data_IF_382127030134
#
_entry.id   IF_382127030134
#
_cell.length_a   1.000
_cell.length_b   1.000
_cell.length_c   1.000
_cell.angle_alpha   90.00
_cell.angle_beta   90.00
_cell.angle_gamma   90.00
#
_symmetry.space_group_name_H-M   'P 1'
#
loop_
_entity.id
_entity.type
_entity.pdbx_description
1 polymer ?
#
# COMPACT_ATOMS: atom_id res chain seq x y z
N UNK A 1 -27.74 1.30 5.16
CA UNK A 1 -27.00 0.78 4.12
C UNK A 1 -25.57 0.33 4.65
N UNK A 2 -24.53 -0.36 4.59
CA UNK A 2 -23.10 -0.27 4.80
C UNK A 2 -22.85 1.14 4.21
N UNK A 3 -21.89 1.51 5.03
CA UNK A 3 -20.79 2.76 4.51
C UNK A 3 -19.86 2.41 3.53
N UNK A 4 -19.86 2.63 2.38
CA UNK A 4 -18.97 2.30 1.49
C UNK A 4 -17.34 2.90 2.20
N UNK A 5 -16.77 1.82 1.41
CA UNK A 5 -15.02 2.41 2.25
C UNK A 5 -14.49 3.69 1.36
N UNK A 6 -14.34 3.15 0.00
CA UNK A 6 -13.92 4.19 -1.33
C UNK A 6 -15.43 4.50 -2.00
N UNK A 7 -15.05 6.41 -2.32
CA UNK A 7 -16.25 6.90 -2.92
C UNK A 7 -15.35 6.93 -4.57
N UNK A 8 -15.81 6.48 -5.50
CA UNK A 8 -15.69 6.44 -6.60
C UNK A 8 -15.27 7.98 -7.34
N UNK A 9 -15.91 8.75 -7.13
CA UNK A 9 -16.38 10.39 -7.47
C UNK A 9 -14.91 10.95 -6.75
N UNK A 10 -15.05 10.78 -5.85
CA UNK A 10 -13.75 11.20 -4.67
C UNK A 10 -12.14 10.70 -4.80
N UNK A 11 -12.42 9.99 -6.26
CA UNK A 11 -10.73 9.61 -6.54
C UNK A 11 -10.27 10.71 -7.61
N UNK A 12 -9.24 10.96 -7.68
CA UNK A 12 -8.85 12.37 -8.36
C UNK A 12 -7.11 12.12 -9.20
N UNK A 13 -7.21 11.98 -10.11
CA UNK A 13 -5.67 12.50 -10.89
C UNK A 13 -5.05 13.07 -10.44
N UNK A 14 -3.49 12.80 -9.49
CA UNK A 14 -2.57 14.44 -9.21
C UNK A 14 -1.59 14.74 -9.98
N UNK A 15 -1.67 13.74 -10.91
CA UNK A 15 0.21 13.39 -11.96
C UNK A 15 -0.70 12.41 -13.18
N UNK A 16 0.04 12.89 -13.84
CA UNK A 16 0.07 12.19 -15.29
C UNK A 16 0.01 12.99 -16.68
N UNK A 17 0.03 12.84 -17.59
CA UNK A 17 -0.45 12.84 -18.96
C UNK A 17 -1.25 12.96 -19.85
N UNK A 18 -1.38 13.37 -20.99
CA UNK A 18 -2.76 12.58 -22.45
C UNK A 18 -2.39 11.11 -22.95
N UNK A 19 -1.35 10.65 -22.48
CA UNK A 19 -1.14 9.13 -22.85
C UNK A 19 -2.04 8.28 -21.90
N UNK A 20 -3.47 7.76 -22.54
CA UNK A 20 -4.40 7.15 -22.04
C UNK A 20 -3.67 5.27 -21.41
N UNK A 21 -3.16 5.23 -22.04
CA UNK A 21 -2.16 3.97 -22.03
C UNK A 21 -1.10 3.89 -20.58
N UNK A 22 -0.52 4.95 -20.38
CA UNK A 22 0.67 5.14 -19.16
C UNK A 22 -0.17 4.43 -17.81
N UNK A 23 0.81 3.90 -17.67
CA UNK A 23 0.57 2.58 -16.44
C UNK A 23 0.05 3.46 -15.39
N UNK A 24 -0.56 3.17 -14.28
CA UNK A 24 -1.35 4.19 -13.12
C UNK A 24 -0.86 3.59 -11.90
N UNK A 25 -0.82 4.70 -11.23
CA UNK A 25 0.02 4.16 -9.53
C UNK A 25 -1.49 4.62 -8.65
N UNK A 26 -2.31 3.97 -8.22
CA UNK A 26 -3.24 4.10 -7.18
C UNK A 26 -2.44 4.27 -5.65
N UNK A 27 -3.04 5.70 -5.34
CA UNK A 27 -1.95 5.72 -3.95
C UNK A 27 -3.26 5.91 -2.78
N UNK A 28 -3.23 5.34 -1.87
CA UNK A 28 -4.18 4.96 -0.62
C UNK A 28 -4.25 6.82 -0.09
N UNK A 29 -5.20 7.17 0.21
CA UNK A 29 -5.07 8.86 0.75
C UNK A 29 -5.78 8.55 2.50
N UNK A 30 -5.60 9.10 3.15
CA UNK A 30 -6.35 9.44 4.50
C UNK A 30 -6.68 10.86 4.77
N UNK A 31 -8.18 11.37 4.49
CA UNK A 31 -8.57 12.34 4.98
C UNK A 31 -7.83 13.03 6.23
N UNK A 32 -7.91 12.07 7.12
CA UNK A 32 -7.35 12.52 8.92
C UNK A 32 -5.91 12.97 8.82
N UNK A 33 -4.92 12.53 7.35
CA UNK A 33 -3.76 12.78 7.52
C UNK A 33 -3.32 13.18 6.26
N UNK A 34 -3.94 14.57 5.79
CA UNK A 34 -3.55 14.87 4.62
C UNK A 34 -2.49 15.52 4.50
N UNK A 35 -2.04 14.40 3.54
CA UNK A 35 -0.59 14.67 2.96
C UNK A 35 -0.68 14.95 1.60
N UNK A 36 0.01 15.75 0.90
CA UNK A 36 0.33 15.83 -0.61
C UNK A 36 1.05 15.20 -0.96
N UNK A 37 0.66 13.94 -1.79
CA UNK A 37 1.47 13.75 -2.62
C UNK A 37 2.11 14.01 -3.93
N UNK A 38 1.33 15.46 -4.43
CA UNK A 38 2.23 16.06 -5.45
C UNK A 38 3.30 16.39 -5.89
N UNK A 39 4.34 16.64 -5.08
CA UNK A 39 5.70 16.77 -4.59
C UNK A 39 6.52 15.28 -4.74
N UNK A 40 5.49 14.60 -4.16
CA UNK A 40 6.41 13.11 -4.57
C UNK A 40 6.14 12.76 -5.94
N UNK A 41 4.91 13.36 -6.63
CA UNK A 41 4.98 13.00 -8.18
C UNK A 41 6.06 13.47 -9.46
N UNK A 42 6.81 14.33 -8.98
CA UNK A 42 7.74 15.09 -9.42
C UNK A 42 8.67 13.87 -9.93
N UNK A 43 8.79 14.02 -11.93
CA UNK A 43 9.68 13.23 -12.76
C UNK A 43 9.08 11.80 -13.19
N UNK A 44 7.72 11.38 -12.57
CA UNK A 44 6.89 10.18 -12.50
C UNK A 44 6.42 9.95 -13.82
N UNK A 45 6.49 8.88 -14.82
CA UNK A 45 5.49 8.71 -15.78
C UNK A 45 4.44 8.20 -15.85
N UNK A 46 4.27 7.34 -14.64
CA UNK A 46 3.08 6.96 -14.65
C UNK A 46 1.61 7.99 -14.37
N UNK A 47 0.45 7.66 -14.37
CA UNK A 47 -0.88 8.28 -13.76
C UNK A 47 -0.52 8.12 -12.31
N UNK A 48 -0.69 9.12 -12.09
CA UNK A 48 -1.47 8.87 -10.61
C UNK A 48 -2.08 9.32 -9.80
N UNK A 49 -3.30 8.43 -9.25
CA UNK A 49 -4.33 8.62 -8.73
C UNK A 49 -4.97 8.46 -7.39
N UNK A 50 -5.26 10.05 -6.51
CA UNK A 50 -5.22 9.49 -4.74
C UNK A 50 -6.56 8.90 -4.90
N UNK A 51 -6.76 7.70 -4.03
CA UNK A 51 -7.64 7.41 -3.49
C UNK A 51 -8.58 7.22 -2.10
N UNK A 52 -9.18 8.14 -1.57
CA UNK A 52 -9.59 8.99 -0.36
C UNK A 52 -10.02 7.42 0.36
N UNK A 53 -9.91 7.05 1.33
CA UNK A 53 -10.88 5.68 2.17
C UNK A 53 -11.20 6.52 3.25
N UNK A 54 -12.35 5.89 3.24
CA UNK A 54 -13.59 6.57 4.80
C UNK A 54 -13.16 6.71 6.12
N UNK A 55 -12.59 5.33 6.35
CA UNK A 55 -11.95 4.91 7.97
C UNK A 55 -10.82 3.53 7.99
N UNK A 56 -9.96 4.41 8.17
CA UNK A 56 -8.39 3.36 7.90
C UNK A 56 -8.25 2.33 9.20
N UNK A 57 -9.09 2.24 10.37
CA UNK A 57 -8.86 1.56 11.38
C UNK A 57 -10.12 -0.06 10.71
N UNK A 58 -11.06 0.78 10.26
CA UNK A 58 -12.32 -0.10 9.93
C UNK A 58 -11.83 -0.61 8.58
N UNK A 59 -11.49 -0.40 7.47
CA UNK A 59 -11.29 -1.01 6.15
C UNK A 59 -9.76 -1.28 5.73
N UNK A 60 -8.65 -0.86 6.13
CA UNK A 60 -7.25 -1.00 5.79
C UNK A 60 -6.36 -2.43 6.40
N UNK A 61 -7.30 -2.89 7.72
CA UNK A 61 -6.46 -3.67 8.37
C UNK A 61 -7.20 -5.69 7.85
N UNK A 62 -6.07 -6.39 7.64
CA UNK A 62 -6.75 -7.60 6.70
C UNK A 62 -7.42 -8.40 7.88
N UNK A 63 -7.34 -8.52 9.19
CA UNK A 63 -8.47 -8.98 10.26
C UNK A 63 -8.74 -8.27 11.19
N UNK A 64 -9.38 -8.21 12.59
CA UNK A 64 -9.86 -8.00 13.71
C UNK A 64 -8.30 -8.17 14.69
N UNK A 65 -8.13 -6.61 15.15
CA UNK A 65 -6.94 -7.01 16.23
C UNK A 65 -7.12 -6.01 17.61
N UNK A 66 -6.58 -5.94 18.22
CA UNK A 66 -6.63 -4.78 19.67
C UNK A 66 -5.81 -3.77 18.87
N UNK A 67 -6.76 -2.76 19.54
CA UNK A 67 -5.54 -1.31 18.78
C UNK A 67 -4.50 -0.96 19.93
N UNK A 68 -3.10 -0.52 19.63
CA UNK A 68 -1.82 -0.50 20.39
C UNK A 68 -1.98 0.75 21.35
N UNK A 69 -2.92 1.83 20.56
CA UNK A 69 -3.71 3.03 20.48
C UNK A 69 -4.47 3.55 21.54
N UNK A 70 -4.07 3.66 22.68
CA UNK A 70 -5.05 3.86 23.73
C UNK A 70 -6.42 4.98 23.32
N UNK A 71 -7.18 4.48 23.81
CA UNK A 71 -8.55 4.80 23.08
C UNK A 71 -8.97 5.16 21.68
N UNK A 72 -8.01 4.50 20.93
CA UNK A 72 -8.93 4.25 19.70
C UNK A 72 -9.33 2.36 19.71
N UNK A 73 -10.35 3.12 18.21
CA UNK A 73 -11.42 1.60 18.26
C UNK A 73 -10.39 0.70 18.03
N UNK A 74 -10.48 -0.89 18.15
CA UNK A 74 -9.85 -1.56 17.20
C UNK A 74 -9.82 -1.49 16.29
N UNK A 75 -9.19 -2.31 15.21
CA UNK A 75 -9.37 -3.07 14.10
C UNK A 75 -10.31 -3.92 13.49
N UNK A 76 -10.87 -3.50 12.26
CA UNK A 76 -12.10 -4.26 12.44
C UNK A 76 -12.08 -5.33 10.81
N UNK A 77 -10.90 -5.45 10.14
CA UNK A 77 -10.60 -6.26 9.38
C UNK A 77 -11.32 -6.68 8.11
N UNK A 78 -11.40 -5.28 7.43
CA UNK A 78 -12.30 -5.14 6.26
C UNK A 78 -11.61 -4.81 5.23
N UNK A 79 -10.32 -5.53 5.02
CA UNK A 79 -9.21 -5.66 3.94
C UNK A 79 -9.70 -6.06 2.74
N UNK A 80 -10.02 -7.41 2.91
CA UNK A 80 -10.52 -7.88 1.78
C UNK A 80 -11.63 -7.30 1.07
N UNK A 81 -12.95 -6.72 2.07
CA UNK A 81 -14.19 -5.87 1.20
C UNK A 81 -13.29 -4.78 0.31
N UNK A 82 -12.52 -3.75 1.40
CA UNK A 82 -12.09 -2.54 0.34
C UNK A 82 -11.50 -2.56 -0.71
N UNK A 83 -10.57 -3.89 -0.96
CA UNK A 83 -9.82 -4.39 -2.01
C UNK A 83 -10.64 -4.43 -3.22
N UNK A 84 -11.74 -5.66 -3.09
CA UNK A 84 -12.50 -5.82 -3.84
C UNK A 84 -13.38 -4.81 -4.44
N UNK A 85 -13.95 -3.65 -3.36
CA UNK A 85 -14.28 -2.49 -3.94
C UNK A 85 -13.71 -1.54 -4.54
N UNK A 86 -12.54 -1.61 -3.84
CA UNK A 86 -11.43 -0.37 -5.01
C UNK A 86 -10.96 -0.96 -6.25
N UNK A 87 -11.11 -2.52 -6.49
CA UNK A 87 -11.04 -2.77 -7.77
C UNK A 87 -11.93 -2.04 -8.77
N UNK A 88 -13.45 -2.45 -8.50
CA UNK A 88 -14.24 -1.48 -8.61
C UNK A 88 -14.24 -0.36 -9.34
N UNK A 89 -14.18 0.26 -8.32
CA UNK A 89 -13.96 1.46 -8.59
C UNK A 89 -12.73 1.97 -9.39
N UNK A 90 -11.53 1.16 -9.59
CA UNK A 90 -10.52 1.56 -10.21
C UNK A 90 -11.13 1.22 -11.85
N UNK A 91 -12.04 0.41 -11.65
CA UNK A 91 -12.19 0.39 -12.93
C UNK A 91 -13.12 1.25 -13.74
N UNK A 92 -14.15 1.72 -12.69
CA UNK A 92 -14.61 2.67 -13.08
C UNK A 92 -14.54 4.18 -13.62
N UNK A 93 -13.69 3.97 -13.07
CA UNK A 93 -12.58 5.59 -13.15
C UNK A 93 -11.86 5.75 -14.43
N UNK A 94 -11.56 4.35 -14.87
CA UNK A 94 -10.55 4.26 -15.86
C UNK A 94 -11.54 4.67 -17.04
N UNK A 95 -12.74 3.92 -17.02
CA UNK A 95 -13.62 4.02 -17.95
C UNK A 95 -14.43 5.38 -18.21
N UNK A 96 -14.62 5.90 -17.05
CA UNK A 96 -15.34 7.03 -17.20
C UNK A 96 -13.88 8.08 -17.93
N UNK A 97 -12.73 7.72 -18.01
CA UNK A 97 -11.61 9.24 -18.38
C UNK A 97 -11.38 8.51 -19.13
N UNK A 98 -12.04 7.22 -19.66
CA UNK A 98 -11.48 6.73 -21.03
C UNK A 98 -10.28 6.21 -20.73
N UNK A 99 -9.37 5.92 -20.37
CA UNK A 99 -8.35 5.41 -19.90
C UNK A 99 -7.86 3.92 -20.10
N UNK A 100 -7.05 3.37 -20.56
CA UNK A 100 -6.55 1.82 -20.85
C UNK A 100 -4.60 1.64 -20.10
N UNK A 101 -4.85 1.66 -18.96
CA UNK A 101 -3.15 1.30 -18.29
C UNK A 101 -2.55 0.12 -18.58
N UNK A 102 -1.63 0.03 -18.99
CA UNK A 102 -0.66 -0.92 -19.81
C UNK A 102 -0.93 -1.57 -18.22
N UNK A 103 -0.24 -0.57 -17.10
CA UNK A 103 -0.29 -2.06 -15.96
C UNK A 103 -0.55 -1.07 -14.74
N UNK A 104 -0.95 -1.38 -13.71
CA UNK A 104 -1.11 -1.22 -12.44
C UNK A 104 0.02 -1.23 -11.17
N UNK A 105 -0.02 -0.02 -10.35
CA UNK A 105 0.03 -0.35 -8.91
C UNK A 105 -0.76 0.24 -7.50
N UNK A 106 -0.46 -0.40 -6.57
CA UNK A 106 -0.40 0.29 -5.82
C UNK A 106 0.26 0.67 -4.71
N UNK A 107 -0.27 1.84 -4.05
CA UNK A 107 0.75 2.99 -3.04
C UNK A 107 0.26 2.97 -1.37
N UNK A 108 0.67 3.04 -0.36
CA UNK A 108 0.22 3.03 0.96
C UNK A 108 1.43 3.84 1.78
N UNK A 109 0.57 4.43 2.63
CA UNK A 109 1.63 4.61 3.93
C UNK A 109 1.03 4.14 5.35
N UNK A 110 1.46 3.92 5.73
CA UNK A 110 1.42 2.68 7.48
C UNK A 110 -0.02 1.96 7.32
N UNK A 111 -1.15 2.37 7.38
CA UNK A 111 -2.24 0.93 7.66
C UNK A 111 -2.72 0.97 6.19
N UNK A 112 -2.36 2.69 5.67
CA UNK A 112 -2.49 2.37 3.79
C UNK A 112 -1.45 1.18 3.36
N UNK A 113 -0.18 1.43 3.82
CA UNK A 113 1.08 0.56 3.17
C UNK A 113 0.50 -0.94 3.59
N UNK A 114 0.11 -1.21 4.68
CA UNK A 114 -0.32 -2.70 5.33
C UNK A 114 -1.19 -3.40 4.14
N UNK A 115 -2.70 -2.40 3.72
CA UNK A 115 -3.56 -2.68 3.15
C UNK A 115 -2.85 -2.63 1.47
N UNK A 116 -2.19 -2.19 0.77
CA UNK A 116 -1.81 -2.06 -0.15
C UNK A 116 -0.88 -3.42 -0.06
N UNK A 117 0.05 -3.43 0.51
CA UNK A 117 0.25 -5.06 0.47
C UNK A 117 -0.96 -6.40 0.60
N UNK A 118 -1.68 -6.03 1.65
CA UNK A 118 -2.81 -6.93 1.83
C UNK A 118 -3.44 -7.20 0.25
N UNK A 119 -4.17 -6.09 -0.57
CA UNK A 119 -4.56 -6.32 -1.71
C UNK A 119 -3.72 -7.04 -2.63
N UNK A 120 -2.33 -6.40 -2.97
CA UNK A 120 -1.33 -7.33 -4.04
C UNK A 120 -1.54 -8.61 -3.65
N UNK A 121 -1.42 -9.20 -2.30
CA UNK A 121 -1.45 -10.68 -2.05
C UNK A 121 -2.66 -10.89 -2.47
N UNK A 122 -3.25 -11.01 -2.52
CA UNK A 122 -4.57 -11.39 -2.80
C UNK A 122 -5.10 -11.44 -4.07
N UNK A 123 -4.92 -10.04 -4.67
CA UNK A 123 -5.56 -9.59 -6.01
C UNK A 123 -4.32 -9.61 -7.24
N UNK A 124 -5.00 -10.45 -8.18
CA UNK A 124 -3.44 -10.47 -9.68
C UNK A 124 -4.05 -9.11 -10.18
N UNK A 125 -4.89 -8.36 -10.07
CA UNK A 125 -5.50 -6.70 -10.32
C UNK A 125 -3.90 -5.64 -10.41
N UNK A 126 -2.91 -6.04 -9.58
CA UNK A 126 -1.62 -5.33 -9.56
C UNK A 126 -0.71 -6.21 -9.74
N UNK A 127 0.38 -5.10 -10.66
CA UNK A 127 1.20 -5.31 -10.78
C UNK A 127 2.61 -5.17 -10.27
N UNK A 128 2.47 -4.00 -9.46
CA UNK A 128 3.46 -3.78 -8.61
C UNK A 128 2.71 -3.16 -6.86
N UNK A 129 3.40 -3.08 -6.05
CA UNK A 129 2.97 -2.72 -4.73
C UNK A 129 4.14 -1.73 -4.54
N UNK A 130 3.64 -0.60 -3.27
CA UNK A 130 5.06 0.17 -2.76
C UNK A 130 4.23 0.52 -0.65
N UNK A 131 4.91 -0.13 0.05
CA UNK A 131 4.55 -0.16 1.43
C UNK A 131 5.31 0.68 2.22
N UNK A 132 4.83 1.93 2.13
CA UNK A 132 5.77 2.74 2.56
C UNK A 132 5.47 2.86 4.10
N UNK A 133 6.69 2.52 5.29
CA UNK A 133 6.40 2.71 6.13
C UNK A 133 4.90 1.83 6.73
N UNK A 134 4.56 0.47 6.27
CA UNK A 134 3.55 -0.35 6.45
C UNK A 134 3.53 -0.98 7.53
N UNK A 135 1.88 -0.36 8.48
CA UNK A 135 2.08 -1.06 9.44
C UNK A 135 2.43 -2.40 9.56
N UNK A 136 3.52 -3.04 9.37
CA UNK A 136 4.21 -4.41 9.00
C UNK A 136 4.23 -5.35 10.79
N UNK A 137 4.06 -4.43 11.73
CA UNK A 137 3.96 -4.86 13.51
C UNK A 137 2.29 -5.56 13.56
N UNK A 138 1.77 -5.26 12.33
CA UNK A 138 -0.03 -5.89 12.65
C UNK A 138 0.53 -7.15 13.55
N UNK A 139 -0.50 -7.76 14.09
CA UNK A 139 -0.79 -8.24 15.43
C UNK A 139 -1.12 -10.20 13.66
N UNK A 140 -0.62 -11.03 13.98
CA UNK A 140 -0.58 -11.49 12.88
C UNK A 140 0.07 -12.18 11.97
N UNK A 141 0.77 -10.32 11.11
CA UNK A 141 1.32 -10.35 9.99
C UNK A 141 2.26 -10.72 9.41
N UNK A 142 3.64 -11.25 10.87
CA UNK A 142 4.32 -11.96 10.70
C UNK A 142 4.45 -13.57 10.21
N UNK A 143 3.34 -14.25 10.95
CA UNK A 143 2.77 -15.32 10.94
C UNK A 143 2.59 -16.04 9.15
N UNK A 144 1.23 -14.82 9.30
CA UNK A 144 0.77 -14.84 7.58
C UNK A 144 1.82 -14.98 6.46
N UNK A 145 2.54 -13.81 6.75
CA UNK A 145 3.94 -14.11 6.01
C UNK A 145 4.85 -15.24 5.78
N UNK A 146 5.13 -16.01 7.05
CA UNK A 146 5.72 -17.69 7.22
C UNK A 146 4.39 -18.66 6.47
N UNK A 147 3.51 -18.28 7.21
CA UNK A 147 2.51 -19.74 5.97
C UNK A 147 2.73 -18.92 4.41
N UNK A 148 2.75 -17.52 4.24
CA UNK A 148 2.59 -17.48 2.50
C UNK A 148 4.52 -17.87 1.95
N UNK A 149 5.47 -17.86 2.85
CA UNK A 149 6.73 -18.18 2.08
C UNK A 149 6.98 -19.89 2.22
N UNK A 150 5.71 -20.61 2.99
CA UNK A 150 5.90 -22.28 2.43
C UNK A 150 4.93 -22.92 1.82
N UNK A 151 3.85 -21.54 1.58
CA UNK A 151 2.88 -22.12 0.25
C UNK A 151 3.91 -22.78 -1.16
N UNK A 152 3.26 -23.49 -1.63
CA UNK A 152 3.52 -24.34 -2.69
C UNK A 152 2.90 -23.98 -4.08
N UNK A 153 1.24 -23.18 -4.02
CA UNK A 153 0.97 -22.71 -5.02
C UNK A 153 0.55 -21.29 -5.82
N UNK A 154 1.65 -20.48 -5.04
CA UNK A 154 1.95 -19.05 -5.13
C UNK A 154 3.07 -18.85 -6.07
N UNK A 155 2.56 -17.61 -6.56
CA UNK A 155 3.51 -17.19 -7.87
C UNK A 155 3.15 -15.47 -8.17
N UNK A 156 4.40 -15.19 -8.01
CA UNK A 156 4.64 -13.55 -8.05
C UNK A 156 5.17 -13.19 -8.67
N UNK A 157 5.85 -14.29 -9.80
CA UNK A 157 6.93 -13.76 -11.08
C UNK A 157 6.40 -12.79 -11.92
N UNK A 158 7.24 -11.25 -12.10
CA UNK A 158 6.54 -10.44 -13.27
C UNK A 158 5.66 -9.58 -12.37
N UNK A 159 5.83 -9.62 -10.91
CA UNK A 159 5.31 -8.63 -9.98
C UNK A 159 6.41 -8.03 -9.19
N UNK A 160 6.26 -6.86 -9.04
CA UNK A 160 7.53 -5.88 -7.97
C UNK A 160 6.83 -5.31 -6.83
N UNK A 161 7.72 -5.17 -5.70
CA UNK A 161 7.25 -4.81 -4.06
C UNK A 161 8.03 -3.95 -4.01
N UNK A 162 7.79 -2.62 -3.70
CA UNK A 162 8.83 -2.09 -2.85
C UNK A 162 8.48 -2.04 -1.04
N UNK A 163 9.35 -2.01 -0.55
CA UNK A 163 8.94 -2.10 1.01
C UNK A 163 9.98 -0.87 1.72
N UNK A 164 9.38 0.17 2.64
CA UNK A 164 10.17 1.02 3.24
C UNK A 164 9.72 1.07 4.77
N UNK A 165 10.89 1.17 5.32
CA UNK A 165 10.70 1.52 6.85
C UNK A 165 11.80 2.75 7.43
N UNK A 166 11.60 3.49 8.34
CA UNK A 166 12.61 4.42 9.13
C UNK A 166 13.29 3.30 10.29
N UNK A 167 14.31 4.36 10.20
CA UNK A 167 15.64 3.44 11.04
C UNK A 167 15.74 3.56 12.48
N UNK A 168 14.16 4.47 12.62
CA UNK A 168 14.26 4.27 14.54
C UNK A 168 12.58 3.86 14.68
N UNK A 169 12.07 3.58 13.86
CA UNK A 169 10.44 2.83 13.64
C UNK A 169 10.64 1.58 14.83
N UNK A 170 11.59 0.62 14.73
CA UNK A 170 11.87 -0.32 15.32
C UNK A 170 12.16 0.30 17.23
N UNK A 171 12.13 1.77 17.50
CA UNK A 171 12.21 1.93 18.63
C UNK A 171 11.01 3.15 19.02
N UNK A 172 10.11 2.82 18.51
CA UNK A 172 8.55 2.98 18.93
C UNK A 172 8.15 2.65 20.46
N UNK A 173 7.85 4.20 21.24
CA UNK A 173 6.99 3.53 22.51
C UNK A 173 6.19 2.53 22.72
N UNK A 174 5.67 2.22 21.67
CA UNK A 174 4.62 0.99 21.44
C UNK A 174 5.63 -0.62 21.32
N UNK A 175 5.56 -0.88 22.03
CA UNK A 175 6.39 -1.94 22.20
C UNK A 175 6.04 -3.20 20.69
N UNK A 176 4.69 -3.48 20.56
CA UNK A 176 4.15 -3.83 19.34
C UNK A 176 4.79 -3.28 17.94
N UNK A 177 4.50 -2.04 17.98
CA UNK A 177 5.48 -1.17 16.72
C UNK A 177 6.95 -1.63 16.40
N UNK A 178 7.35 -2.47 17.58
CA UNK A 178 8.95 -2.33 17.30
C UNK A 178 9.08 -3.47 16.56
N UNK A 179 8.20 -4.16 16.16
CA UNK A 179 8.39 -5.55 15.35
C UNK A 179 8.03 -5.29 13.78
N UNK A 180 8.11 -3.88 13.59
CA UNK A 180 7.93 -3.06 12.13
C UNK A 180 8.88 -4.05 10.83
N UNK A 181 10.33 -3.79 11.44
CA UNK A 181 11.25 -4.37 10.42
C UNK A 181 11.36 -5.66 10.17
N UNK A 182 10.94 -6.08 11.41
CA UNK A 182 10.75 -7.66 11.61
C UNK A 182 9.69 -8.55 10.35
N UNK A 183 8.74 -7.52 10.52
CA UNK A 183 7.29 -7.72 9.19
C UNK A 183 8.02 -7.66 8.30
N UNK A 184 8.76 -6.18 7.72
CA UNK A 184 9.03 -5.96 6.47
C UNK A 184 10.17 -6.86 6.13
N UNK A 185 10.72 -7.61 6.62
CA UNK A 185 11.58 -9.07 6.79
C UNK A 185 11.08 -9.92 6.19
N UNK A 186 10.73 -10.31 7.08
CA UNK A 186 9.08 -11.60 6.58
C UNK A 186 8.68 -11.54 5.04
N UNK A 187 8.09 -10.35 5.28
CA UNK A 187 7.38 -10.10 3.87
C UNK A 187 7.86 -9.87 2.63
N UNK A 188 9.51 -9.52 2.79
CA UNK A 188 10.53 -9.54 1.38
C UNK A 188 10.57 -11.19 1.29
N UNK A 189 10.65 -11.61 2.37
CA UNK A 189 11.07 -13.32 2.42
C UNK A 189 9.90 -13.94 1.58
N UNK A 190 8.87 -13.77 1.82
CA UNK A 190 7.48 -14.32 1.64
C UNK A 190 7.22 -13.99 -0.22
N UNK A 191 7.50 -12.64 -0.45
CA UNK A 191 7.99 -12.03 -1.98
C UNK A 191 8.69 -13.05 -2.70
N UNK A 192 9.91 -12.71 -2.29
CA UNK A 192 11.11 -13.29 -3.10
C UNK A 192 10.98 -14.82 -3.63
N UNK A 193 10.50 -15.64 -2.38
CA UNK A 193 11.11 -17.12 -2.62
C UNK A 193 9.53 -17.61 -3.64
N UNK A 194 8.98 -16.34 -3.81
CA UNK A 194 7.67 -16.50 -5.09
C UNK A 194 8.00 -16.07 -5.92
N UNK A 195 9.09 -15.59 -6.41
CA UNK A 195 9.50 -14.87 -7.72
C UNK A 195 9.43 -13.54 -7.48
N UNK A 196 8.41 -12.78 -6.78
CA UNK A 196 8.33 -11.37 -6.67
C UNK A 196 9.80 -10.44 -6.77
N UNK A 197 9.72 -9.73 -7.85
CA UNK A 197 11.26 -8.69 -7.32
C UNK A 197 11.01 -7.77 -6.62
N UNK A 198 11.48 -8.01 -5.51
CA UNK A 198 11.57 -7.28 -3.66
C UNK A 198 12.55 -5.83 -3.98
N UNK A 199 12.22 -4.63 -3.79
CA UNK A 199 13.53 -3.87 -2.71
C UNK A 199 12.81 -3.33 -2.03
N UNK A 200 13.85 -3.51 -0.75
CA UNK A 200 13.55 -3.04 0.65
C UNK A 200 14.76 -1.77 1.12
N UNK A 201 14.14 -0.66 1.79
CA UNK A 201 14.92 0.06 2.10
C UNK A 201 14.57 0.91 3.70
N UNK A 202 15.72 1.16 3.89
CA UNK A 202 15.52 1.70 5.53
C UNK A 202 16.43 2.74 5.65
N UNK A 203 15.17 3.93 5.31
CA UNK A 203 15.64 5.59 5.28
C UNK A 203 15.82 5.47 6.78
N UNK A 204 16.28 7.23 6.86
CA UNK A 204 16.74 7.96 7.78
C UNK A 204 15.00 7.96 8.84
N UNK A 205 14.68 8.22 9.93
CA UNK A 205 13.72 8.59 10.89
C UNK A 205 12.63 7.78 11.48
N UNK A 206 11.77 8.24 12.07
CA UNK A 206 10.90 7.27 13.00
C UNK A 206 9.41 7.68 12.15
N UNK A 207 8.51 7.04 12.46
CA UNK A 207 7.47 6.68 11.51
C UNK A 207 7.11 7.73 10.86
N UNK A 208 6.56 8.97 11.70
CA UNK A 208 6.53 10.06 10.97
C UNK A 208 7.04 11.20 10.41
N UNK A 209 8.33 10.94 10.61
CA UNK A 209 9.79 11.74 9.90
C UNK A 209 9.83 11.16 8.37
N UNK A 210 9.94 12.23 7.47
CA UNK A 210 10.67 12.30 6.21
C UNK A 210 9.55 11.06 5.64
N UNK A 211 8.38 11.77 5.44
CA UNK A 211 7.31 11.05 4.83
C UNK A 211 7.50 11.49 3.49
N UNK A 212 7.55 12.57 2.81
CA UNK A 212 7.61 12.78 1.48
C UNK A 212 8.59 12.30 0.97
N UNK A 213 10.05 12.03 1.16
CA UNK A 213 11.17 11.44 1.22
C UNK A 213 10.72 9.79 0.62
N UNK A 214 10.18 9.44 1.91
CA UNK A 214 9.34 7.84 1.37
C UNK A 214 8.65 7.56 0.10
N UNK A 215 7.60 8.76 0.45
CA UNK A 215 6.70 8.95 -0.83
C UNK A 215 7.20 8.91 -2.00
N UNK A 216 7.91 9.84 -2.50
CA UNK A 216 9.32 10.28 -3.81
C UNK A 216 9.65 8.91 -3.96
N UNK A 217 10.21 8.44 -3.14
CA UNK A 217 11.13 7.21 -3.43
C UNK A 217 10.33 6.00 -3.52
N UNK A 218 9.15 5.71 -3.00
CA UNK A 218 8.32 4.91 -3.63
C UNK A 218 7.68 5.19 -4.54
N UNK A 219 7.47 5.88 -4.53
CA UNK A 219 6.76 6.30 -6.05
C UNK A 219 7.77 5.95 -7.72
N UNK A 220 9.18 6.30 -7.07
CA UNK A 220 10.23 6.51 -8.45
C UNK A 220 10.14 5.06 -8.49
N UNK A 221 10.49 3.94 -7.38
CA UNK A 221 10.48 3.04 -7.40
C UNK A 221 9.35 2.13 -8.31
N UNK A 222 8.13 2.64 -7.95
CA UNK A 222 6.56 2.00 -8.68
C UNK A 222 7.10 2.19 -10.11
N UNK A 223 7.08 3.68 -10.33
CA UNK A 223 7.69 4.07 -11.99
C UNK A 223 8.44 3.31 -12.69
N UNK A 224 9.66 3.21 -11.86
CA UNK A 224 10.83 1.81 -12.81
C UNK A 224 10.21 0.58 -12.86
N UNK A 225 9.22 0.09 -11.64
CA UNK A 225 8.63 -0.84 -12.18
C UNK A 225 7.92 -1.55 -13.00
N UNK A 226 6.72 0.16 -13.54
CA UNK A 226 6.21 -0.25 -14.48
C UNK A 226 6.38 0.09 -15.73
N UNK A 227 7.74 0.37 -16.19
CA UNK A 227 8.40 0.51 -17.35
C UNK A 227 8.18 0.16 -18.04
#
# INVERSE_FOLDING_TARGET
>A
MPKTAIVQSDMATVHGGEDMAAPIIYAIDAPEFPFSIDPACEGIRARVVKVPVASWDENLTPWTAESPFRGRPDYAGKADETAAELIGCCHAFEAEKGLAPSRRALAGYSLGGLFALHAFLHEPFWDACASLSGSLWYPGWAEAMEHLALAREVDFSGRSCYLSVGNREAKAPQPQLRHVVEGMAMTALALEVHGCNVRCEIGPGAHTQHEEDRWRKGMAALDSFLA
#
